data_IF_579723746262
#
_entry.id   IF_579723746262
#
_cell.length_a   1.000
_cell.length_b   1.000
_cell.length_c   1.000
_cell.angle_alpha   90.00
_cell.angle_beta   90.00
_cell.angle_gamma   90.00
#
_symmetry.space_group_name_H-M   'P 1'
#
loop_
_entity.id
_entity.type
_entity.pdbx_description
1 polymer ?
#
# COMPACT_ATOMS: atom_id res chain seq x y z
N UNK A 1 -4.57 28.89 -1.96
CA UNK A 1 -3.99 28.65 -0.82
C UNK A 1 -4.26 27.07 -0.65
N UNK A 2 -3.17 26.20 -0.80
CA UNK A 2 -2.92 24.70 -1.08
C UNK A 2 -3.29 24.29 0.40
N UNK A 3 -4.11 23.64 0.90
CA UNK A 3 -4.48 23.22 1.84
C UNK A 3 -3.13 22.23 2.39
N UNK A 4 -2.64 22.52 3.50
CA UNK A 4 -1.40 21.39 3.82
C UNK A 4 -2.04 19.78 4.23
N UNK A 5 -2.10 19.04 3.27
CA UNK A 5 -2.90 17.61 3.60
C UNK A 5 -1.56 17.19 4.41
N UNK A 6 -2.20 15.86 5.13
CA UNK A 6 -1.29 15.18 5.87
C UNK A 6 -0.53 14.23 5.11
N UNK A 7 0.45 13.85 5.71
CA UNK A 7 1.78 13.11 4.69
C UNK A 7 1.90 11.88 5.39
N UNK A 8 2.46 11.37 5.05
CA UNK A 8 2.65 9.19 5.81
C UNK A 8 4.12 8.88 4.97
N UNK A 9 4.24 8.02 5.25
CA UNK A 9 5.33 7.06 4.47
C UNK A 9 5.54 5.63 5.16
N UNK A 10 5.47 4.44 4.74
CA UNK A 10 5.41 3.43 5.20
C UNK A 10 5.55 2.37 3.64
N UNK A 11 5.50 1.17 4.35
CA UNK A 11 5.16 0.18 3.44
C UNK A 11 3.87 -0.83 3.14
N UNK A 12 3.51 -0.32 1.76
CA UNK A 12 2.23 -1.17 1.74
C UNK A 12 2.55 -3.02 1.26
N UNK A 13 3.32 -3.45 0.99
CA UNK A 13 3.99 -5.07 1.08
C UNK A 13 5.28 -4.83 1.40
N UNK A 14 5.38 -6.14 2.29
CA UNK A 14 7.01 -6.32 2.35
C UNK A 14 7.43 -7.82 1.39
N UNK A 15 8.58 -8.20 0.82
CA UNK A 15 9.00 -8.99 -0.23
C UNK A 15 9.36 -10.27 0.93
N UNK A 16 8.82 -11.38 0.61
CA UNK A 16 9.87 -12.88 1.16
C UNK A 16 9.08 -13.35 2.39
N UNK A 17 7.52 -12.44 2.69
CA UNK A 17 7.48 -12.71 4.35
C UNK A 17 5.36 -13.29 3.65
N UNK A 18 5.08 -14.23 3.90
CA UNK A 18 3.99 -14.51 3.71
C UNK A 18 3.04 -13.83 4.57
N UNK A 19 1.79 -13.38 4.03
CA UNK A 19 0.58 -12.64 4.40
C UNK A 19 -0.35 -13.47 5.35
N UNK A 20 -1.29 -13.37 6.28
CA UNK A 20 -2.49 -14.45 6.91
C UNK A 20 -3.32 -14.94 5.37
N UNK A 21 -3.22 -14.47 4.33
CA UNK A 21 -3.55 -15.29 3.22
C UNK A 21 -2.75 -16.71 2.78
N UNK A 22 -1.61 -16.74 3.06
CA UNK A 22 -0.44 -17.41 1.92
C UNK A 22 0.49 -17.10 0.94
N UNK A 23 -0.51 -15.67 0.51
CA UNK A 23 0.37 -15.11 -0.35
C UNK A 23 2.05 -14.27 -0.05
N UNK A 24 2.79 -14.60 -0.70
CA UNK A 24 4.25 -13.82 -0.78
C UNK A 24 4.76 -13.36 -1.80
N UNK A 25 5.08 -12.17 -1.63
CA UNK A 25 5.27 -11.04 -2.49
C UNK A 25 6.48 -11.24 -3.06
N UNK A 26 6.87 -11.29 -4.22
CA UNK A 26 8.80 -11.80 -4.68
C UNK A 26 9.21 -10.25 -4.87
N UNK A 27 10.37 -10.41 -5.13
CA UNK A 27 10.94 -8.61 -5.06
C UNK A 27 10.99 -8.47 -7.02
N UNK A 28 10.56 -7.38 -7.20
CA UNK A 28 10.24 -7.21 -8.38
C UNK A 28 8.95 -7.50 -9.24
N UNK A 29 8.15 -7.85 -8.67
CA UNK A 29 6.73 -8.70 -8.79
C UNK A 29 5.81 -7.15 -8.86
N UNK A 30 6.53 -5.97 -8.30
CA UNK A 30 5.99 -4.77 -8.90
C UNK A 30 6.91 -4.14 -10.23
N UNK A 31 7.94 -4.30 -10.59
CA UNK A 31 8.73 -3.78 -11.89
C UNK A 31 7.83 -3.37 -12.85
N UNK A 32 7.06 -4.16 -13.26
CA UNK A 32 6.44 -3.98 -14.96
C UNK A 32 5.39 -2.84 -14.55
N UNK A 33 4.49 -2.84 -13.42
CA UNK A 33 3.83 -2.06 -12.90
C UNK A 33 3.83 -0.32 -12.72
N UNK A 34 5.43 -0.47 -12.21
CA UNK A 34 5.70 0.81 -11.74
C UNK A 34 6.37 1.41 -12.82
N UNK A 35 7.52 0.57 -13.94
CA UNK A 35 8.03 1.27 -14.86
C UNK A 35 6.77 1.96 -15.75
N UNK A 36 5.95 1.51 -15.85
CA UNK A 36 4.84 2.12 -17.50
C UNK A 36 3.70 2.82 -16.34
N UNK A 37 4.25 3.40 -15.48
CA UNK A 37 2.88 4.30 -14.31
C UNK A 37 3.13 5.55 -14.94
N UNK A 38 2.34 6.63 -15.56
CA UNK A 38 2.60 7.80 -15.58
C UNK A 38 1.39 8.29 -14.80
N UNK A 39 0.43 7.83 -14.25
CA UNK A 39 -0.83 8.41 -13.10
C UNK A 39 -0.17 8.11 -11.72
N UNK A 40 -0.33 9.11 -10.70
CA UNK A 40 -0.50 8.24 -9.28
C UNK A 40 -1.58 7.67 -8.63
N UNK A 41 -1.22 7.01 -7.62
CA UNK A 41 -2.21 5.76 -7.10
C UNK A 41 -3.08 6.65 -6.40
N UNK A 42 -4.33 6.00 -6.63
CA UNK A 42 -5.11 6.46 -5.18
C UNK A 42 -5.03 5.90 -3.81
N UNK A 43 -5.13 6.63 -3.09
CA UNK A 43 -5.17 6.17 -1.68
C UNK A 43 -6.71 6.14 -1.01
N UNK A 44 -6.88 5.17 -0.68
CA UNK A 44 -8.28 4.52 -0.55
C UNK A 44 -8.60 4.64 0.96
N UNK A 45 -9.08 4.40 1.27
CA UNK A 45 -10.13 3.71 3.07
C UNK A 45 -10.39 2.41 2.70
N UNK A 46 -9.74 1.73 3.13
CA UNK A 46 -10.42 0.33 3.55
C UNK A 46 -10.75 -0.67 2.27
N UNK A 47 -9.93 -0.51 1.52
CA UNK A 47 -10.54 -1.11 0.36
C UNK A 47 -11.18 0.00 -0.80
N UNK A 48 -12.28 0.81 -0.26
CA UNK A 48 -13.10 1.29 -0.57
C UNK A 48 -13.32 2.91 -1.85
N UNK A 49 -13.80 2.04 -2.79
CA UNK A 49 -13.40 2.83 -4.29
C UNK A 49 -14.11 3.86 -3.98
N UNK A 50 -14.87 4.11 -3.18
CA UNK A 50 -16.15 5.34 -3.16
C UNK A 50 -15.51 5.97 -2.19
N UNK A 51 -14.52 5.61 -1.52
CA UNK A 51 -13.57 6.29 -0.29
C UNK A 51 -12.72 6.55 -0.60
N UNK A 52 -11.80 7.37 -1.70
CA UNK A 52 -10.78 7.98 -1.95
C UNK A 52 -10.69 8.81 -0.63
N UNK A 53 -9.16 8.77 -0.58
CA UNK A 53 -8.99 9.53 0.78
C UNK A 53 -7.84 10.33 0.37
N UNK A 54 -7.13 10.35 -0.51
CA UNK A 54 -5.73 11.09 -1.45
C UNK A 54 -5.05 10.34 -2.00
N UNK A 55 -3.84 10.59 -2.53
CA UNK A 55 -3.10 10.22 -3.30
C UNK A 55 -2.01 9.70 -3.03
N UNK A 56 -1.03 8.38 -3.53
CA UNK A 56 0.73 8.36 -3.45
C UNK A 56 1.21 8.96 -4.38
N UNK A 57 1.86 9.57 -3.75
CA UNK A 57 2.51 10.61 -4.08
C UNK A 57 3.98 10.12 -4.54
N UNK A 58 4.84 8.68 -4.26
CA UNK A 58 5.67 8.30 -4.40
C UNK A 58 5.70 6.55 -4.38
N UNK A 59 5.62 5.80 -5.11
CA UNK A 59 5.61 4.45 -5.04
C UNK A 59 7.02 3.62 -5.59
N UNK A 60 7.52 3.11 -5.11
CA UNK A 60 8.80 2.23 -5.63
C UNK A 60 8.98 0.73 -4.60
N UNK A 61 10.08 -0.12 -5.23
CA UNK A 61 10.43 -0.95 -4.45
C UNK A 61 11.57 -0.67 -4.39
N UNK A 62 12.37 -1.54 -2.89
CA UNK A 62 13.35 -1.42 -1.89
C UNK A 62 13.86 -2.87 -1.80
N UNK A 63 14.95 -2.80 -0.90
CA UNK A 63 15.18 -4.08 -0.28
C UNK A 63 14.12 -4.76 0.62
N UNK A 64 13.59 -3.90 1.44
CA UNK A 64 12.52 -4.24 2.10
C UNK A 64 11.33 -4.88 1.26
N UNK A 65 10.44 -3.94 0.57
CA UNK A 65 9.01 -4.17 -0.22
C UNK A 65 8.79 -2.50 -1.16
N UNK A 66 7.28 -3.15 -1.19
CA UNK A 66 6.75 -1.60 -1.45
C UNK A 66 6.66 -0.49 -0.68
N UNK A 67 7.39 0.80 -0.55
CA UNK A 67 8.24 1.86 -0.22
C UNK A 67 6.38 2.73 -0.42
N UNK A 68 6.09 3.49 0.11
CA UNK A 68 5.05 4.78 -0.48
C UNK A 68 5.55 5.58 0.28
N UNK A 69 5.07 6.96 -0.35
CA UNK A 69 4.74 8.17 0.32
C UNK A 69 3.64 8.97 -0.28
N UNK A 70 2.49 9.35 0.69
CA UNK A 70 1.17 9.59 0.63
C UNK A 70 0.80 10.40 1.34
N UNK A 71 -0.70 11.47 0.71
CA UNK A 71 -0.97 12.45 1.53
C UNK A 71 -2.55 11.94 1.28
N UNK A 72 -2.89 12.31 2.44
CA UNK A 72 -4.24 12.30 2.73
C UNK A 72 -4.80 13.69 2.21
N UNK A 73 -5.43 14.15 1.63
CA UNK A 73 -6.18 15.47 1.24
C UNK A 73 -6.89 16.13 2.40
N UNK A 74 -7.74 15.94 3.11
CA UNK A 74 -8.24 16.26 4.21
C UNK A 74 -7.66 15.93 5.84
N UNK A 75 -6.69 17.06 5.84
CA UNK A 75 -6.06 16.80 7.51
C UNK A 75 -7.57 16.22 8.75
N UNK A 76 -8.34 17.31 8.61
CA UNK A 76 -9.22 16.94 9.42
C UNK A 76 -10.32 15.75 9.27
N UNK A 77 -9.92 14.82 8.35
CA UNK A 77 -10.95 13.87 8.27
C UNK A 77 -10.29 12.62 9.50
N UNK A 78 -11.77 12.26 9.23
CA UNK A 78 -11.39 10.49 10.12
C UNK A 78 -10.74 9.71 9.76
N UNK A 79 -10.48 10.02 8.71
CA UNK A 79 -8.69 8.88 8.27
C UNK A 79 -7.76 8.99 8.75
N UNK A 80 -7.48 10.43 8.78
CA UNK A 80 -6.14 11.79 9.27
C UNK A 80 -6.45 11.59 10.80
N UNK A 81 -7.24 11.56 11.20
CA UNK A 81 -7.28 11.45 13.18
C UNK A 81 -6.98 10.48 13.06
N UNK A 82 -7.52 9.42 12.74
CA UNK A 82 -7.34 7.66 13.01
C UNK A 82 -5.83 7.41 12.99
N UNK A 83 -5.18 7.84 11.72
CA UNK A 83 -3.66 7.55 11.81
C UNK A 83 -2.72 8.40 12.49
N UNK A 84 -3.12 9.49 12.73
CA UNK A 84 -2.31 10.90 13.56
C UNK A 84 -2.33 10.08 15.14
N UNK A 85 -3.23 9.66 15.54
CA UNK A 85 -3.84 8.83 16.97
C UNK A 85 -2.98 7.39 16.63
N UNK A 86 -2.49 6.83 15.59
CA UNK A 86 -2.05 5.55 15.61
C UNK A 86 -2.94 4.01 16.06
N UNK A 87 -4.68 4.32 15.78
CA UNK A 87 -5.69 3.86 15.43
C UNK A 87 -5.64 3.26 14.39
N UNK A 88 -5.58 3.38 13.37
CA UNK A 88 -5.09 3.26 12.40
C UNK A 88 -3.99 3.62 11.11
N UNK A 89 -3.41 2.13 11.40
CA UNK A 89 -2.24 2.60 10.35
C UNK A 89 -1.58 1.49 9.68
N UNK A 90 -2.23 0.29 9.24
CA UNK A 90 -2.13 -0.63 7.98
C UNK A 90 -2.19 -0.39 7.02
N UNK A 91 -1.17 -0.65 6.12
CA UNK A 91 -1.10 -0.66 4.40
C UNK A 91 -1.36 -1.87 4.58
N UNK A 92 -2.26 -1.62 2.76
CA UNK A 92 -2.59 -2.31 2.02
C UNK A 92 -2.70 -2.15 0.56
N UNK A 93 -2.79 -3.09 -0.27
CA UNK A 93 -3.12 -3.02 -1.74
C UNK A 93 -3.65 -3.70 -2.42
N UNK A 94 -4.38 -2.87 -3.50
CA UNK A 94 -5.19 -3.74 -4.29
C UNK A 94 -4.54 -4.10 -5.82
N UNK A 95 -4.53 -5.13 -5.98
CA UNK A 95 -4.08 -5.80 -6.87
C UNK A 95 -4.67 -7.00 -8.12
N UNK A 96 -4.19 -7.22 -9.65
CA UNK A 96 -4.33 -8.40 -10.24
C UNK A 96 -3.09 -9.20 -10.29
N UNK A 97 -3.47 -10.41 -10.30
CA UNK A 97 -2.12 -11.56 -10.52
C UNK A 97 -1.92 -11.49 -11.90
N UNK A 98 -0.51 -11.71 -12.41
CA UNK A 98 -0.47 -11.39 -13.54
C UNK A 98 0.42 -12.73 -14.02
N UNK A 99 1.61 -13.36 -12.95
CA UNK A 99 2.68 -14.12 -12.55
C UNK A 99 2.44 -14.76 -11.48
N UNK A 100 2.10 -16.25 -11.43
CA UNK A 100 2.39 -16.33 -9.86
C UNK A 100 2.71 -18.54 -9.59
N UNK A 101 3.47 -18.00 -8.94
CA UNK A 101 3.58 -20.20 -8.60
C UNK A 101 3.11 -20.37 -7.06
N UNK A 102 3.08 -21.88 -7.49
CA UNK A 102 2.52 -22.34 -6.55
C UNK A 102 3.69 -23.07 -5.58
N UNK A 103 3.23 -23.09 -4.23
CA UNK A 103 4.65 -23.43 -3.28
C UNK A 103 3.75 -24.51 -2.07
N UNK A 104 4.51 -25.04 -1.29
CA UNK A 104 4.37 -25.56 -0.23
C UNK A 104 3.88 -24.67 0.77
N UNK A 105 4.61 -23.73 1.30
CA UNK A 105 4.11 -22.49 2.07
C UNK A 105 2.98 -21.68 1.34
N UNK A 106 2.52 -21.57 0.25
CA UNK A 106 1.27 -21.34 -0.40
C UNK A 106 1.63 -20.39 -1.86
N UNK A 107 1.03 -19.52 -2.02
CA UNK A 107 1.24 -18.86 -3.45
C UNK A 107 2.13 -17.63 -3.38
N UNK A 108 3.12 -17.98 -4.46
CA UNK A 108 4.21 -16.40 -4.71
C UNK A 108 4.38 -15.67 -5.96
N UNK A 109 3.52 -14.56 -5.47
CA UNK A 109 3.35 -13.62 -6.25
C UNK A 109 4.20 -13.06 -7.46
N UNK A 110 4.80 -13.41 -8.38
CA UNK A 110 6.04 -12.99 -9.22
C UNK A 110 5.76 -11.55 -10.35
N UNK A 111 4.75 -11.68 -10.56
CA UNK A 111 4.58 -10.07 -11.03
C UNK A 111 2.58 -9.91 -10.64
N UNK A 112 2.52 -8.39 -10.38
CA UNK A 112 0.75 -8.12 -10.65
C UNK A 112 0.78 -6.34 -11.60
N UNK A 113 -0.41 -6.41 -11.34
CA UNK A 113 -0.72 -4.88 -11.70
C UNK A 113 -1.27 -4.48 -10.62
N UNK A 114 -0.67 -3.46 -10.29
CA UNK A 114 -0.92 -2.88 -8.98
C UNK A 114 -2.15 -1.34 -8.99
N UNK A 115 -3.40 -1.48 -8.05
CA UNK A 115 -4.17 -0.55 -9.18
C UNK A 115 -4.29 0.47 -7.58
N UNK A 116 -4.10 0.51 -6.45
CA UNK A 116 -4.32 1.22 -5.26
C UNK A 116 -3.58 1.06 -4.31
N UNK A 117 -3.49 1.85 -3.13
CA UNK A 117 -2.63 1.38 -2.29
C UNK A 117 -3.59 2.07 -1.09
N UNK A 118 -3.92 1.08 0.06
CA UNK A 118 -5.43 1.40 1.24
C UNK A 118 -4.60 1.64 2.38
N UNK A 119 -5.19 2.66 3.47
CA UNK A 119 -5.35 2.79 4.84
C UNK A 119 -6.13 2.07 5.42
N UNK A 120 -5.49 0.80 5.82
CA UNK A 120 -6.48 -0.13 6.42
C UNK A 120 -6.02 -0.53 8.01
N UNK A 121 -7.31 -1.05 8.74
CA UNK A 121 -6.81 -1.02 10.32
C UNK A 121 -6.30 -2.92 10.09
N UNK A 122 -6.57 -3.32 9.80
CA UNK A 122 -6.17 -4.96 9.47
C UNK A 122 -5.59 -5.06 8.41
N UNK A 123 -3.97 -5.02 7.55
CA UNK A 123 -3.62 -5.71 6.72
C UNK A 123 -3.45 -7.07 6.87
N UNK A 124 -3.69 -7.60 5.92
CA UNK A 124 -3.54 -9.35 5.46
C UNK A 124 -1.59 -9.16 5.92
N UNK A 125 -1.10 -8.69 5.64
CA UNK A 125 0.76 -8.59 6.02
C UNK A 125 0.48 -7.64 7.01
N UNK A 126 1.01 -8.43 8.30
CA UNK A 126 0.86 -7.59 9.68
C UNK A 126 2.10 -6.51 10.00
N UNK A 127 3.19 -6.61 8.74
CA UNK A 127 4.04 -5.63 9.02
C UNK A 127 4.14 -4.54 7.87
N UNK A 128 2.82 -4.79 7.14
CA UNK A 128 2.28 -3.59 6.30
C UNK A 128 2.34 -2.36 6.84
N UNK A 129 2.82 -1.02 7.09
CA UNK A 129 2.41 -0.36 8.53
C UNK A 129 2.60 0.55 7.27
N UNK A 130 2.08 1.86 8.17
CA UNK A 130 3.30 3.64 8.27
C UNK A 130 4.24 3.38 9.19
N UNK A 131 4.96 4.00 9.35
CA UNK A 131 6.22 4.29 10.10
C UNK A 131 6.56 5.56 10.24
N UNK A 132 6.13 6.93 9.60
CA UNK A 132 6.38 8.12 9.37
C UNK A 132 4.57 8.69 9.21
N UNK A 133 4.42 9.97 10.07
CA UNK A 133 3.22 10.90 9.92
C UNK A 133 4.06 12.64 9.55
N UNK A 134 3.81 12.89 9.17
CA UNK A 134 4.46 14.75 9.11
C UNK A 134 3.23 15.45 8.63
#
# INVERSE_FOLDING_TARGET
MSARGLRFAGYAALFDIADAGRDTIRRGAFARTLTGRTAPLPLYWQHRTDQPIGVIEHVAEDARGLRVIARIDRPDSRAAMLLAQGAVNGLSFGFRTRAARQSEAGRELLEVDLFEVSLVTHPLQHGARVHLVA
#
